data_IF_039193682399
#
_entry.id   IF_039193682399
#
_cell.length_a   1.000
_cell.length_b   1.000
_cell.length_c   1.000
_cell.angle_alpha   90.00
_cell.angle_beta   90.00
_cell.angle_gamma   90.00
#
_symmetry.space_group_name_H-M   'P 1'
#
loop_
_entity.id
_entity.type
_entity.pdbx_description
1 polymer ?
#
# COMPACT_ATOMS: atom_id res chain seq x y z
N UNK A 1 -61.77 -14.16 33.00
CA UNK A 1 -60.26 -15.24 33.17
C UNK A 1 -59.65 -14.27 32.63
N UNK A 2 -58.65 -14.37 33.38
CA UNK A 2 -57.42 -13.05 33.23
C UNK A 2 -56.03 -14.28 33.12
N UNK A 3 -55.42 -14.58 31.94
CA UNK A 3 -54.20 -15.24 31.74
C UNK A 3 -53.14 -14.62 31.71
N UNK A 4 -52.30 -14.36 32.32
CA UNK A 4 -51.31 -13.16 32.20
C UNK A 4 -50.19 -14.33 31.12
N UNK A 5 -49.42 -13.31 29.88
CA UNK A 5 -48.61 -14.26 29.14
C UNK A 5 -47.29 -14.60 30.74
N UNK A 6 -47.50 -15.57 30.86
CA UNK A 6 -45.46 -16.12 30.81
C UNK A 6 -45.00 -16.43 29.53
N UNK A 7 -43.71 -15.43 29.66
CA UNK A 7 -42.97 -15.52 28.30
C UNK A 7 -42.26 -17.12 28.60
N UNK A 8 -42.18 -17.95 27.80
CA UNK A 8 -41.53 -19.04 28.00
C UNK A 8 -39.96 -18.72 27.66
N UNK A 9 -38.92 -18.93 28.93
CA UNK A 9 -37.80 -18.69 29.33
C UNK A 9 -36.79 -19.25 28.07
N UNK A 10 -37.10 -20.57 27.53
CA UNK A 10 -36.30 -20.97 26.94
C UNK A 10 -36.40 -20.49 25.26
N UNK A 11 -37.79 -19.86 24.92
CA UNK A 11 -37.99 -19.00 23.47
C UNK A 11 -37.18 -17.90 23.72
N UNK A 12 -37.30 -17.55 25.19
CA UNK A 12 -36.34 -15.91 25.14
C UNK A 12 -34.88 -16.26 25.34
N UNK A 13 -34.22 -16.85 25.64
CA UNK A 13 -33.03 -17.59 25.90
C UNK A 13 -32.43 -17.56 24.02
N UNK A 14 -33.02 -18.47 23.84
CA UNK A 14 -33.26 -19.17 21.81
C UNK A 14 -32.95 -18.05 21.37
N UNK A 15 -34.22 -16.99 21.52
CA UNK A 15 -33.72 -15.25 21.00
C UNK A 15 -32.96 -14.66 20.99
N UNK A 16 -32.75 -14.58 21.88
CA UNK A 16 -31.37 -13.83 22.24
C UNK A 16 -30.17 -14.73 21.90
N UNK A 17 -29.99 -15.44 21.83
CA UNK A 17 -28.90 -16.36 21.18
C UNK A 17 -28.72 -16.03 19.82
N UNK A 18 -29.61 -16.44 19.20
CA UNK A 18 -30.27 -15.56 17.55
C UNK A 18 -29.78 -14.54 17.46
N UNK A 19 -30.64 -13.55 18.27
CA UNK A 19 -30.17 -11.98 18.08
C UNK A 19 -28.89 -11.82 17.98
N UNK A 20 -27.93 -12.18 19.19
CA UNK A 20 -26.78 -12.13 19.50
C UNK A 20 -25.42 -12.42 18.47
N UNK A 21 -26.36 -13.88 17.53
CA UNK A 21 -25.31 -14.01 16.54
C UNK A 21 -25.54 -13.57 15.43
N UNK A 22 -26.90 -13.10 15.10
CA UNK A 22 -26.87 -12.69 13.62
C UNK A 22 -26.29 -10.76 13.91
N UNK A 23 -26.40 -10.02 15.09
CA UNK A 23 -25.67 -8.81 15.69
C UNK A 23 -24.16 -9.30 14.95
N UNK A 24 -23.92 -10.43 15.43
CA UNK A 24 -22.06 -10.63 15.61
C UNK A 24 -21.43 -10.66 13.95
N UNK A 25 -22.87 -11.50 13.16
CA UNK A 25 -22.60 -12.25 11.77
C UNK A 25 -22.57 -10.88 11.39
N UNK A 26 -23.64 -9.87 11.25
CA UNK A 26 -23.98 -8.61 10.42
C UNK A 26 -22.69 -7.61 10.74
N UNK A 27 -21.95 -7.67 11.95
CA UNK A 27 -20.97 -6.86 12.41
C UNK A 27 -19.74 -7.38 11.58
N UNK A 28 -19.33 -8.83 11.76
CA UNK A 28 -18.49 -9.57 10.75
C UNK A 28 -18.41 -9.55 9.44
N UNK A 29 -19.60 -9.39 9.38
CA UNK A 29 -19.64 -9.39 7.52
C UNK A 29 -19.33 -7.49 6.93
N UNK A 30 -19.71 -6.65 7.67
CA UNK A 30 -19.15 -5.17 7.33
C UNK A 30 -17.82 -5.31 7.84
N UNK A 31 -17.22 -6.19 8.53
CA UNK A 31 -15.67 -5.47 9.09
C UNK A 31 -14.99 -6.10 8.00
N UNK A 32 -15.31 -7.48 7.39
CA UNK A 32 -14.90 -8.47 5.61
C UNK A 32 -15.23 -7.34 4.65
N UNK A 33 -15.94 -6.90 4.30
CA UNK A 33 -16.04 -5.56 3.31
C UNK A 33 -15.63 -4.44 3.58
N UNK A 34 -15.30 -3.76 4.60
CA UNK A 34 -14.59 -2.73 4.95
C UNK A 34 -12.96 -3.26 4.31
N UNK A 35 -12.39 -4.14 4.99
CA UNK A 35 -11.15 -4.72 4.50
C UNK A 35 -11.10 -5.43 3.14
N UNK A 36 -11.72 -5.79 2.57
CA UNK A 36 -11.59 -6.28 1.12
C UNK A 36 -12.04 -4.96 0.42
N UNK A 37 -12.58 -3.82 0.43
CA UNK A 37 -12.49 -2.36 -0.18
C UNK A 37 -11.18 -1.88 0.53
N UNK A 38 -10.40 -1.90 1.83
CA UNK A 38 -9.10 -1.19 1.92
C UNK A 38 -8.26 -1.88 1.39
N UNK A 39 -7.96 -2.99 0.83
CA UNK A 39 -7.18 -3.38 -0.42
C UNK A 39 -7.23 -3.70 -1.25
N UNK A 40 -8.85 -3.47 -2.12
CA UNK A 40 -8.50 -3.38 -3.73
C UNK A 40 -8.18 -1.26 -3.34
N UNK A 41 -8.78 -1.00 -3.15
CA UNK A 41 -8.33 1.19 -2.90
C UNK A 41 -6.86 1.04 -2.53
N UNK A 42 -5.60 0.34 -2.19
CA UNK A 42 -4.76 0.35 -1.63
C UNK A 42 -3.82 -0.38 -3.01
N UNK A 43 -4.56 -1.40 -3.79
CA UNK A 43 -3.52 -2.60 -4.14
C UNK A 43 -3.72 -2.42 -6.06
N UNK A 44 -4.59 -1.42 -6.30
CA UNK A 44 -5.37 -1.31 -7.58
C UNK A 44 -4.46 -0.17 -8.24
N UNK A 45 -4.45 0.95 -7.49
CA UNK A 45 -4.01 2.37 -7.57
C UNK A 45 -2.61 2.39 -7.17
N UNK A 46 -2.20 1.32 -6.57
CA UNK A 46 -0.39 1.46 -6.25
C UNK A 46 0.02 0.81 -7.49
N UNK A 47 -0.11 0.12 -8.34
CA UNK A 47 0.08 -0.45 -9.59
C UNK A 47 0.38 0.58 -10.60
N UNK A 48 -0.57 1.51 -10.78
CA UNK A 48 -0.60 2.89 -11.10
C UNK A 48 0.27 4.05 -11.03
N UNK A 49 0.34 4.28 -9.44
CA UNK A 49 1.26 4.92 -8.88
C UNK A 49 2.48 4.42 -9.33
N UNK A 50 2.89 3.40 -9.18
CA UNK A 50 4.43 3.02 -9.00
C UNK A 50 5.00 3.16 -10.51
N UNK A 51 4.25 2.73 -11.74
CA UNK A 51 4.57 2.17 -13.08
C UNK A 51 5.37 3.84 -13.35
N UNK A 52 4.44 4.95 -13.42
CA UNK A 52 5.52 6.35 -13.57
C UNK A 52 6.98 6.51 -13.11
N UNK A 53 7.05 6.04 -11.75
CA UNK A 53 8.49 6.19 -11.34
C UNK A 53 9.30 5.40 -11.80
N UNK A 54 8.88 4.37 -12.09
CA UNK A 54 9.95 3.11 -12.64
C UNK A 54 10.49 3.78 -13.86
N UNK A 55 9.42 4.51 -15.08
CA UNK A 55 9.86 4.89 -15.87
C UNK A 55 10.65 5.62 -16.07
N UNK A 56 10.32 7.25 -14.79
CA UNK A 56 11.62 7.96 -15.11
C UNK A 56 12.78 8.32 -14.40
N UNK A 57 12.41 6.97 -13.43
CA UNK A 57 13.66 6.16 -12.95
C UNK A 57 14.91 5.86 -14.42
N UNK A 58 14.40 4.72 -15.14
CA UNK A 58 15.35 4.58 -16.11
C UNK A 58 15.72 5.53 -16.88
N UNK A 59 14.70 6.37 -17.04
CA UNK A 59 15.28 7.57 -18.35
C UNK A 59 16.72 8.26 -17.32
N UNK A 60 16.05 8.28 -16.20
CA UNK A 60 17.60 9.21 -15.50
C UNK A 60 18.53 8.13 -15.60
N UNK A 61 18.73 6.91 -15.02
CA UNK A 61 19.98 5.55 -15.59
C UNK A 61 20.41 5.97 -17.14
N UNK A 62 19.66 5.92 -17.92
CA UNK A 62 19.92 6.34 -19.11
C UNK A 62 20.65 7.47 -19.48
N UNK A 63 20.25 8.45 -19.16
CA UNK A 63 20.83 9.86 -19.09
C UNK A 63 22.26 9.97 -18.27
N UNK A 64 22.28 9.40 -17.54
CA UNK A 64 23.81 9.29 -16.68
C UNK A 64 25.00 8.89 -17.56
N UNK A 65 24.68 6.93 -17.76
CA UNK A 65 24.77 6.41 -18.89
C UNK A 65 25.69 6.88 -20.24
N UNK A 66 24.66 7.29 -20.84
CA UNK A 66 24.84 8.46 -22.14
C UNK A 66 25.51 9.85 -22.05
N UNK A 67 25.97 10.33 -20.69
CA UNK A 67 26.64 11.03 -20.38
C UNK A 67 25.42 12.72 -21.16
N UNK A 68 23.98 12.47 -20.69
CA UNK A 68 23.54 13.09 -21.79
C UNK A 68 23.40 14.72 -20.76
N UNK A 69 23.06 15.49 -21.64
CA UNK A 69 23.39 17.46 -21.38
C UNK A 69 21.86 17.43 -20.26
N UNK A 70 20.92 16.75 -20.52
CA UNK A 70 19.67 17.12 -19.57
C UNK A 70 19.83 15.76 -17.91
N UNK A 71 20.84 15.30 -18.09
CA UNK A 71 21.24 14.54 -16.92
C UNK A 71 20.34 15.07 -15.48
N UNK A 72 21.16 16.56 -15.01
CA UNK A 72 20.27 16.55 -14.10
C UNK A 72 18.84 16.96 -13.82
N UNK A 73 17.77 17.36 -15.02
CA UNK A 73 16.83 17.45 -15.09
C UNK A 73 16.07 16.07 -14.88
N UNK A 74 16.81 14.84 -15.90
CA UNK A 74 16.20 13.81 -15.58
C UNK A 74 16.36 12.70 -14.32
N UNK A 75 16.84 13.58 -13.45
CA UNK A 75 17.76 12.97 -12.11
C UNK A 75 17.01 13.51 -11.23
N UNK A 76 16.84 14.69 -11.13
CA UNK A 76 15.65 15.52 -10.11
C UNK A 76 14.06 15.22 -10.51
N UNK A 77 13.86 15.34 -11.72
CA UNK A 77 12.13 14.46 -12.31
C UNK A 77 11.95 13.35 -11.81
N UNK A 78 13.08 12.07 -11.70
CA UNK A 78 12.90 11.09 -11.70
C UNK A 78 12.95 11.17 -9.75
N UNK A 79 13.78 11.63 -9.27
CA UNK A 79 13.65 11.56 -7.77
C UNK A 79 12.50 12.50 -6.93
N UNK A 80 12.00 12.88 -7.77
CA UNK A 80 10.37 13.62 -7.72
C UNK A 80 9.35 12.97 -7.81
N UNK A 81 9.19 12.08 -9.03
CA UNK A 81 8.36 11.72 -9.02
C UNK A 81 8.39 10.26 -8.41
N UNK A 82 9.64 9.44 -7.43
CA UNK A 82 9.86 8.67 -6.70
C UNK A 82 8.95 8.95 -5.19
N UNK A 83 9.18 10.30 -4.86
CA UNK A 83 9.09 10.77 -3.54
C UNK A 83 7.21 11.29 -3.78
N UNK A 84 7.01 11.63 -4.29
CA UNK A 84 5.41 11.75 -4.94
C UNK A 84 4.58 10.52 -4.64
N UNK A 85 4.90 9.15 -5.33
CA UNK A 85 4.47 8.09 -5.62
C UNK A 85 4.79 7.40 -4.27
N UNK A 86 5.70 7.68 -3.25
CA UNK A 86 5.78 7.13 -1.77
C UNK A 86 4.86 7.75 -1.23
N UNK A 87 4.83 9.18 -0.97
CA UNK A 87 3.80 10.10 -0.45
C UNK A 87 2.46 9.82 -0.87
N UNK A 88 1.89 9.25 -1.91
CA UNK A 88 0.88 8.92 -2.11
C UNK A 88 0.21 7.80 -1.92
N UNK A 89 1.18 6.72 -1.94
CA UNK A 89 0.99 4.97 -1.23
C UNK A 89 0.69 4.94 0.33
N UNK A 90 1.52 6.24 1.21
CA UNK A 90 1.68 6.67 2.42
C UNK A 90 0.81 7.15 2.67
N UNK A 91 -0.09 8.27 2.32
CA UNK A 91 -1.08 8.76 2.81
C UNK A 91 -2.48 7.88 2.43
N UNK A 92 -2.70 6.84 1.47
CA UNK A 92 -3.51 5.89 0.87
C UNK A 92 -3.68 4.55 2.49
N UNK A 93 -1.77 4.16 2.71
CA UNK A 93 -1.97 3.56 4.01
C UNK A 93 -2.29 3.82 4.83
N UNK A 94 -2.62 5.72 5.43
CA UNK A 94 -3.04 6.02 6.80
C UNK A 94 -4.32 6.37 6.89
N UNK A 95 -5.12 6.49 5.25
CA UNK A 95 -6.61 6.65 5.09
C UNK A 95 -7.37 5.48 5.33
N UNK A 96 -6.80 4.04 4.92
CA UNK A 96 -7.44 2.89 5.17
C UNK A 96 -7.09 2.43 6.51
N UNK A 97 -5.91 2.85 7.48
CA UNK A 97 -6.17 2.61 9.00
C UNK A 97 -6.19 0.67 9.46
N UNK A 98 -7.02 0.91 10.38
CA UNK A 98 -7.29 -0.66 10.62
C UNK A 98 -7.80 -1.26 9.54
N UNK A 99 -8.58 -0.54 8.43
CA UNK A 99 -9.35 -1.82 7.72
C UNK A 99 -8.24 -2.63 6.88
N UNK A 100 -6.52 -1.98 6.32
CA UNK A 100 -6.03 -2.68 6.15
C UNK A 100 -5.26 -3.98 6.30
N UNK A 101 -5.04 -5.13 6.14
CA UNK A 101 -4.40 -6.17 6.96
C UNK A 101 -3.10 -5.72 7.24
N UNK A 102 -2.42 -6.04 8.60
CA UNK A 102 -1.05 -5.33 9.14
C UNK A 102 0.32 -5.23 8.08
N UNK A 103 0.14 -6.96 7.76
CA UNK A 103 1.33 -7.24 7.05
C UNK A 103 0.88 -7.04 5.36
N UNK A 104 -0.07 -6.54 4.69
CA UNK A 104 -0.04 -5.50 3.63
C UNK A 104 0.50 -3.86 4.20
N UNK A 105 0.11 -3.86 4.87
CA UNK A 105 0.04 -2.27 5.46
C UNK A 105 1.80 -2.23 6.03
N UNK A 106 1.91 -3.24 6.09
CA UNK A 106 3.94 -3.05 6.45
C UNK A 106 4.49 -3.07 4.73
N UNK A 107 4.13 -4.33 4.57
CA UNK A 107 4.85 -4.48 2.93
C UNK A 107 4.69 -2.61 1.65
N UNK A 108 3.59 -2.03 2.12
CA UNK A 108 3.26 -0.69 1.71
C UNK A 108 4.10 0.37 2.14
N UNK A 109 4.58 0.14 3.60
CA UNK A 109 5.37 0.97 4.41
C UNK A 109 7.14 0.22 3.93
N UNK A 110 7.32 -0.58 4.18
CA UNK A 110 8.74 -0.65 3.28
C UNK A 110 8.98 -0.42 1.91
N UNK A 111 7.91 -0.50 1.28
CA UNK A 111 8.19 0.25 -0.76
C UNK A 111 8.09 1.83 -0.18
N UNK A 112 7.33 2.44 0.61
CA UNK A 112 7.83 3.70 0.64
C UNK A 112 8.99 4.06 1.57
N UNK A 113 9.53 3.43 2.21
CA UNK A 113 10.59 3.98 3.13
C UNK A 113 11.61 3.63 1.73
N UNK A 114 11.40 2.49 0.83
CA UNK A 114 13.08 1.95 0.49
C UNK A 114 12.60 3.39 -1.35
N UNK A 115 11.42 3.65 -1.49
CA UNK A 115 11.30 4.60 -2.26
C UNK A 115 12.13 6.08 -2.17
N UNK A 116 11.60 6.08 -0.93
CA UNK A 116 12.05 7.26 -0.30
C UNK A 116 14.09 7.61 -0.08
N UNK A 117 14.61 6.17 0.00
CA UNK A 117 15.72 5.44 0.17
C UNK A 117 16.56 5.85 -1.29
N UNK A 118 15.50 5.63 -2.30
CA UNK A 118 16.29 5.40 -3.51
C UNK A 118 15.95 7.18 -4.69
N UNK A 119 15.04 7.91 -3.93
CA UNK A 119 14.39 9.17 -4.11
C UNK A 119 15.78 10.15 -3.61
N UNK A 120 16.41 9.83 -2.31
CA UNK A 120 17.89 10.07 -1.48
C UNK A 120 19.00 10.03 -2.46
N UNK A 121 19.27 8.77 -2.87
CA UNK A 121 20.53 8.16 -3.16
C UNK A 121 20.44 9.01 -4.54
N UNK A 122 19.09 9.12 -5.92
CA UNK A 122 19.34 9.75 -6.82
C UNK A 122 19.42 11.24 -7.13
N UNK A 123 19.15 12.15 -5.90
CA UNK A 123 19.18 13.41 -5.31
C UNK A 123 21.02 13.20 -5.41
N UNK A 124 21.72 13.10 -5.24
CA UNK A 124 23.32 12.99 -4.81
C UNK A 124 23.79 12.54 -5.61
N UNK A 125 23.50 11.97 -6.92
CA UNK A 125 24.12 11.48 -7.99
C UNK A 125 24.65 12.38 -8.72
N UNK A 126 26.15 12.11 -9.03
CA UNK A 126 26.43 12.96 -10.31
C UNK A 126 27.18 11.88 -11.55
N UNK A 127 27.64 12.52 -12.49
CA UNK A 127 28.41 11.57 -13.76
C UNK A 127 29.40 10.87 -13.11
N UNK A 128 30.62 10.61 -11.89
CA UNK A 128 31.47 10.75 -11.50
C UNK A 128 30.75 9.79 -10.22
N UNK A 129 29.63 9.98 -9.57
CA UNK A 129 29.28 9.06 -8.52
C UNK A 129 29.46 7.75 -8.31
N UNK A 130 29.81 6.94 -6.99
CA UNK A 130 30.01 5.30 -7.33
C UNK A 130 28.12 5.29 -7.48
N UNK A 131 27.80 3.96 -7.94
CA UNK A 131 26.54 3.40 -8.42
C UNK A 131 26.25 3.00 -7.51
N UNK A 132 27.21 2.25 -6.37
CA UNK A 132 26.51 1.44 -6.14
C UNK A 132 25.59 1.40 -4.58
N UNK A 133 25.49 2.82 -3.95
CA UNK A 133 24.65 2.89 -3.32
C UNK A 133 23.26 2.84 -3.80
N UNK A 134 23.51 3.84 -5.29
CA UNK A 134 22.15 3.56 -5.93
C UNK A 134 21.37 2.47 -6.61
N UNK A 135 22.61 1.47 -6.88
CA UNK A 135 21.91 0.39 -7.32
C UNK A 135 21.51 -0.71 -6.18
N UNK A 136 21.77 -0.46 -5.15
CA UNK A 136 21.44 -1.36 -3.64
C UNK A 136 20.19 -0.60 -3.42
N UNK A 137 20.07 0.29 -3.44
CA UNK A 137 18.30 1.26 -3.04
C UNK A 137 17.58 0.80 -4.16
N UNK A 138 18.10 0.85 -5.48
CA UNK A 138 17.15 0.72 -6.73
C UNK A 138 16.46 -0.97 -6.79
N UNK A 139 17.77 -2.09 -6.07
CA UNK A 139 17.27 -3.36 -5.53
C UNK A 139 16.14 -3.48 -4.38
N UNK A 140 16.04 -2.53 -3.27
CA UNK A 140 15.55 -2.99 -2.14
C UNK A 140 14.04 -2.41 -2.67
N UNK A 141 14.07 -1.16 -3.55
CA UNK A 141 12.63 -0.82 -3.83
C UNK A 141 11.79 -1.99 -4.89
N UNK A 142 12.73 -2.37 -5.63
CA UNK A 142 12.06 -3.43 -6.40
C UNK A 142 11.84 -4.67 -5.84
N UNK A 143 12.02 -5.11 -4.41
CA UNK A 143 12.27 -6.52 -3.93
C UNK A 143 10.88 -5.89 -2.78
N UNK A 144 11.17 -4.55 -2.34
CA UNK A 144 9.35 -4.27 -1.60
C UNK A 144 8.15 -3.70 -2.65
N UNK A 145 8.78 -3.39 -3.89
CA UNK A 145 7.54 -3.17 -4.90
C UNK A 145 6.69 -4.93 -5.10
N UNK A 146 7.56 -6.09 -5.52
CA UNK A 146 7.09 -7.27 -5.72
C UNK A 146 6.72 -7.79 -4.43
N UNK A 147 7.19 -7.52 -3.54
CA UNK A 147 6.46 -8.14 -1.86
C UNK A 147 5.25 -7.33 -2.00
N UNK A 148 4.78 -6.25 -2.69
CA UNK A 148 3.58 -5.39 -2.47
C UNK A 148 2.71 -6.30 -3.33
N UNK A 149 2.76 -6.74 -4.22
CA UNK A 149 2.10 -7.49 -5.71
C UNK A 149 1.98 -8.33 -5.54
N UNK A 150 2.76 -9.31 -4.98
CA UNK A 150 2.35 -10.46 -4.38
C UNK A 150 1.44 -11.11 -3.28
N UNK A 151 1.72 -9.49 -2.19
CA UNK A 151 0.71 -9.67 -1.18
C UNK A 151 -1.35 -8.76 -1.85
N UNK A 152 -1.47 -8.33 -3.15
CA UNK A 152 -2.50 -7.99 -3.33
C UNK A 152 -2.49 -9.07 -4.08
N UNK A 153 -3.85 -8.93 -4.48
CA UNK A 153 -5.22 -9.97 -5.16
C UNK A 153 -4.31 -9.86 -6.92
N UNK A 154 -4.34 -10.89 -7.56
CA UNK A 154 -4.46 -11.04 -8.84
C UNK A 154 -5.53 -10.17 -9.27
N UNK A 155 -5.34 -9.37 -10.46
CA UNK A 155 -6.03 -9.11 -11.31
C UNK A 155 -7.04 -10.23 -12.23
#
# INVERSE_FOLDING_TARGET
MEGTPTANEAQVTSYRAEASSSSAAATSSRRAAAQAKAIADNCDPFRDTTGPAVTRYNEFVDAHDANAPDYAAKRDTAANTIEDAARTVETRVQEAGEALPPDLAQKLTDYVNAARELAAQARVMTYTSPVAALNDASKKVNDALNAVRDACPAR
#
